data_IF_001888384732
#
_entry.id   IF_001888384732
#
_cell.length_a   1.000
_cell.length_b   1.000
_cell.length_c   1.000
_cell.angle_alpha   90.00
_cell.angle_beta   90.00
_cell.angle_gamma   90.00
#
_symmetry.space_group_name_H-M   'P 1'
#
loop_
_entity.id
_entity.type
_entity.pdbx_description
1 polymer ?
#
# COMPACT_ATOMS: atom_id res chain seq x y z
N UNK A 1 -30.18 -2.19 20.69
CA UNK A 1 -28.93 -1.04 19.79
C UNK A 1 -30.20 -1.12 18.52
N UNK A 2 -29.62 0.05 17.94
CA UNK A 2 -30.72 0.35 16.15
C UNK A 2 -29.85 0.25 15.24
N UNK A 3 -29.47 -0.90 14.05
CA UNK A 3 -29.21 -0.98 13.24
C UNK A 3 -30.07 0.03 11.97
N UNK A 4 -28.69 1.15 11.62
CA UNK A 4 -29.32 1.73 10.48
C UNK A 4 -28.86 1.04 9.54
N UNK A 5 -29.75 0.52 8.23
CA UNK A 5 -29.09 0.41 7.00
C UNK A 5 -29.62 1.45 5.91
N UNK A 6 -29.20 2.13 5.06
CA UNK A 6 -28.57 3.15 4.47
C UNK A 6 -28.83 2.52 2.60
N UNK A 7 -30.16 2.78 2.62
CA UNK A 7 -30.77 1.86 1.54
C UNK A 7 -29.84 2.49 -0.14
N UNK A 8 -29.52 3.98 0.12
CA UNK A 8 -29.10 4.97 -0.76
C UNK A 8 -27.82 6.29 -0.99
N UNK A 9 -26.90 5.15 0.17
CA UNK A 9 -25.40 5.89 -0.12
C UNK A 9 -24.47 5.58 -1.36
N UNK A 10 -24.00 6.49 -1.31
CA UNK A 10 -22.69 6.44 -2.78
C UNK A 10 -21.86 4.93 -2.24
N UNK A 11 -21.58 4.58 -1.32
CA UNK A 11 -20.83 3.33 -1.15
C UNK A 11 -21.82 1.97 -1.45
N UNK A 12 -23.02 1.91 -0.80
CA UNK A 12 -23.45 1.14 -1.32
C UNK A 12 -24.12 0.83 -2.71
N UNK A 13 -23.93 1.81 -4.06
CA UNK A 13 -24.26 2.30 -5.13
C UNK A 13 -22.67 1.31 -5.73
N UNK A 14 -21.68 1.81 -5.15
CA UNK A 14 -20.51 1.18 -5.59
C UNK A 14 -20.11 -0.74 -5.73
N UNK A 15 -20.85 -0.68 -4.64
CA UNK A 15 -20.54 -2.44 -4.70
C UNK A 15 -21.06 -3.38 -5.93
N UNK A 16 -20.43 -3.00 -6.95
CA UNK A 16 -21.08 -3.67 -8.90
C UNK A 16 -21.47 -5.01 -8.27
N UNK A 17 -20.70 -6.03 -7.56
CA UNK A 17 -20.96 -7.60 -7.61
C UNK A 17 -22.17 -7.61 -6.60
N UNK A 18 -22.48 -6.64 -5.92
CA UNK A 18 -24.01 -7.13 -5.10
C UNK A 18 -25.08 -7.09 -6.35
N UNK A 19 -24.84 -5.69 -6.77
CA UNK A 19 -26.11 -5.47 -7.90
C UNK A 19 -26.04 -6.34 -8.83
N UNK A 20 -25.13 -7.37 -9.52
CA UNK A 20 -24.40 -8.08 -10.63
C UNK A 20 -25.43 -9.31 -10.16
N UNK A 21 -25.22 -9.69 -8.79
CA UNK A 21 -25.87 -10.67 -8.21
C UNK A 21 -27.40 -11.08 -7.71
N UNK A 22 -28.13 -9.74 -7.35
CA UNK A 22 -29.11 -9.40 -7.53
C UNK A 22 -30.33 -9.12 -8.80
N UNK A 23 -29.76 -8.97 -10.11
CA UNK A 23 -29.88 -8.92 -11.64
C UNK A 23 -30.18 -10.18 -11.93
N UNK A 24 -28.79 -11.12 -11.89
CA UNK A 24 -28.59 -12.16 -11.83
C UNK A 24 -29.88 -13.38 -11.24
N UNK A 25 -29.72 -12.97 -10.18
CA UNK A 25 -31.13 -13.79 -9.16
C UNK A 25 -32.54 -13.27 -9.71
N UNK A 26 -32.35 -12.60 -10.85
CA UNK A 26 -33.94 -11.86 -11.56
C UNK A 26 -34.23 -12.08 -12.32
N UNK A 27 -33.34 -12.66 -13.17
CA UNK A 27 -33.32 -12.90 -14.83
C UNK A 27 -32.99 -11.57 -15.78
N UNK A 28 -32.13 -10.42 -14.76
CA UNK A 28 -32.55 -9.10 -15.86
C UNK A 28 -31.12 -9.01 -16.32
N UNK A 29 -30.30 -8.30 -17.32
CA UNK A 29 -29.63 -7.82 -17.83
C UNK A 29 -29.09 -6.86 -17.10
N UNK A 30 -27.68 -6.59 -17.33
CA UNK A 30 -27.53 -5.28 -16.37
C UNK A 30 -27.45 -4.09 -17.59
N UNK A 31 -27.57 -2.94 -17.10
CA UNK A 31 -28.16 -1.81 -18.01
C UNK A 31 -26.79 -1.18 -18.58
N UNK A 32 -26.70 -1.06 -19.42
CA UNK A 32 -25.10 -0.77 -20.09
C UNK A 32 -25.21 1.13 -20.31
N UNK A 33 -26.13 1.60 -19.38
CA UNK A 33 -26.16 2.98 -19.21
C UNK A 33 -26.87 4.07 -18.41
N UNK A 34 -27.04 3.41 -16.82
CA UNK A 34 -27.52 3.75 -15.79
C UNK A 34 -26.27 4.95 -15.13
N UNK A 35 -26.78 6.07 -15.64
CA UNK A 35 -26.29 7.56 -15.01
C UNK A 35 -26.59 7.77 -13.99
N UNK A 36 -27.40 7.81 -13.57
CA UNK A 36 -28.03 8.30 -12.04
C UNK A 36 -28.65 6.74 -11.18
N UNK A 37 -29.43 7.10 -10.04
CA UNK A 37 -29.71 6.23 -9.13
C UNK A 37 -31.39 5.39 -9.78
N UNK A 38 -31.84 7.20 -10.03
CA UNK A 38 -33.24 6.84 -9.96
C UNK A 38 -33.49 5.99 -11.76
N UNK A 39 -32.27 5.74 -12.55
CA UNK A 39 -32.35 5.33 -14.03
C UNK A 39 -31.93 3.75 -13.20
N UNK A 40 -31.25 3.17 -12.20
CA UNK A 40 -31.71 1.76 -12.02
C UNK A 40 -32.40 1.61 -10.73
N UNK A 41 -33.32 2.64 -10.12
CA UNK A 41 -34.37 2.34 -9.93
C UNK A 41 -35.63 1.53 -10.95
N UNK A 42 -35.84 2.61 -12.00
CA UNK A 42 -37.05 2.01 -12.56
C UNK A 42 -36.68 0.91 -13.54
N UNK A 43 -35.48 0.48 -13.67
CA UNK A 43 -35.38 -0.57 -14.57
C UNK A 43 -35.67 -1.95 -13.63
N UNK A 44 -35.21 -1.69 -12.37
CA UNK A 44 -35.30 -2.66 -11.14
C UNK A 44 -36.89 -3.29 -11.00
N UNK A 45 -38.08 -1.49 -10.99
CA UNK A 45 -38.76 -2.01 -10.35
C UNK A 45 -40.26 -1.57 -11.36
N UNK A 46 -39.75 -1.75 -12.65
CA UNK A 46 -41.09 -2.14 -13.65
C UNK A 46 -41.59 -0.64 -13.59
N UNK A 47 -42.61 -0.05 -14.04
CA UNK A 47 -43.53 0.74 -14.41
C UNK A 47 -44.08 1.24 -12.90
N UNK A 48 -43.39 0.67 -11.60
CA UNK A 48 -44.35 1.32 -10.29
C UNK A 48 -43.26 2.30 -10.08
N UNK A 49 -43.73 3.68 -10.53
CA UNK A 49 -43.68 5.06 -9.95
C UNK A 49 -43.33 5.17 -9.16
N UNK A 50 -41.95 5.05 -7.85
CA UNK A 50 -41.89 5.10 -6.95
C UNK A 50 -41.75 6.46 -6.64
N UNK A 51 -42.17 7.50 -6.04
CA UNK A 51 -41.85 8.77 -6.16
C UNK A 51 -40.61 9.20 -5.30
N UNK A 52 -39.96 9.14 -4.04
CA UNK A 52 -39.29 9.09 -2.99
C UNK A 52 -38.56 7.94 -2.65
N UNK A 53 -36.78 8.16 -2.03
CA UNK A 53 -36.56 6.91 -1.13
C UNK A 53 -37.68 6.36 0.22
N UNK A 54 -38.43 7.42 0.53
CA UNK A 54 -38.99 7.11 1.58
C UNK A 54 -40.15 5.92 1.32
N UNK A 55 -40.68 6.39 -0.46
CA UNK A 55 -41.77 5.14 -0.71
C UNK A 55 -41.21 3.88 -0.82
N UNK A 56 -39.71 3.38 -1.30
CA UNK A 56 -39.20 2.67 -1.15
C UNK A 56 -39.49 1.86 0.04
N UNK A 57 -38.89 2.98 0.65
CA UNK A 57 -38.34 2.23 2.32
C UNK A 57 -40.08 1.87 2.44
N UNK A 58 -41.29 2.07 2.64
CA UNK A 58 -42.19 2.09 3.03
C UNK A 58 -42.66 0.13 2.18
N UNK A 59 -42.69 0.48 1.23
CA UNK A 59 -42.55 -0.67 0.22
C UNK A 59 -41.89 -2.22 0.71
N UNK A 60 -40.55 -1.82 0.85
CA UNK A 60 -39.63 -2.91 1.80
C UNK A 60 -39.88 -3.06 2.88
N UNK A 61 -40.50 -1.95 4.04
CA UNK A 61 -40.86 -2.86 5.53
C UNK A 61 -42.01 -3.59 5.21
N UNK A 62 -43.07 -3.31 4.22
CA UNK A 62 -44.45 -3.84 3.96
C UNK A 62 -44.11 -5.51 4.03
N UNK A 63 -43.18 -5.75 3.51
CA UNK A 63 -42.59 -7.30 2.45
C UNK A 63 -41.69 -7.82 3.66
N UNK A 64 -40.60 -7.04 4.23
CA UNK A 64 -40.07 -7.66 5.65
C UNK A 64 -41.13 -7.81 7.12
N UNK A 65 -42.14 -6.44 7.22
CA UNK A 65 -43.03 -7.02 8.28
C UNK A 65 -44.04 -8.26 7.84
N UNK A 66 -44.25 -8.94 6.61
CA UNK A 66 -44.39 -9.87 7.12
C UNK A 66 -43.83 -11.39 6.80
N UNK A 67 -42.66 -11.36 6.99
CA UNK A 67 -41.18 -11.80 7.21
C UNK A 67 -41.34 -12.28 8.99
N UNK A 68 -41.24 -13.23 9.34
CA UNK A 68 -40.75 -14.09 10.53
C UNK A 68 -39.21 -13.90 10.47
N UNK A 69 -38.89 -12.43 11.19
CA UNK A 69 -36.86 -12.04 10.66
C UNK A 69 -36.20 -12.54 12.22
N UNK A 70 -35.39 -13.27 12.24
CA UNK A 70 -35.13 -14.12 13.72
C UNK A 70 -34.36 -12.95 14.41
N UNK A 71 -34.76 -13.01 15.12
CA UNK A 71 -33.90 -11.54 16.40
C UNK A 71 -34.25 -9.79 15.94
N UNK A 72 -35.21 -9.76 15.03
CA UNK A 72 -35.67 -8.77 14.95
C UNK A 72 -36.92 -8.72 15.55
N UNK A 73 -37.02 -7.37 16.66
CA UNK A 73 -38.08 -7.40 17.01
C UNK A 73 -38.76 -5.75 16.66
N UNK A 74 -38.42 -5.76 16.04
CA UNK A 74 -38.81 -3.85 15.37
C UNK A 74 -38.66 -3.20 13.99
N UNK A 75 -39.10 -2.97 13.31
CA UNK A 75 -38.80 -2.04 12.03
C UNK A 75 -39.43 -0.90 12.13
N UNK A 76 -38.76 -0.03 11.36
CA UNK A 76 -39.03 1.69 11.65
C UNK A 76 -38.42 1.69 10.27
N UNK A 77 -39.09 3.02 9.93
CA UNK A 77 -38.61 4.26 8.54
C UNK A 77 -37.99 5.27 9.40
N UNK A 78 -37.31 5.68 8.81
CA UNK A 78 -36.38 7.18 9.56
C UNK A 78 -36.17 7.89 8.42
N UNK A 79 -35.91 9.34 8.67
CA UNK A 79 -35.26 10.45 8.04
C UNK A 79 -36.22 10.10 6.15
N UNK A 80 -35.43 10.69 5.35
CA UNK A 80 -35.32 10.22 3.75
C UNK A 80 -35.75 8.50 3.39
N UNK A 81 -35.63 7.63 3.98
CA UNK A 81 -35.89 6.52 3.55
C UNK A 81 -35.00 5.38 4.43
N UNK A 82 -34.74 5.62 5.78
CA UNK A 82 -33.47 4.58 6.50
C UNK A 82 -34.99 3.66 6.82
N UNK A 83 -33.93 2.30 7.02
CA UNK A 83 -35.02 1.15 7.85
C UNK A 83 -33.91 0.91 9.03
N UNK A 84 -34.80 1.15 9.95
CA UNK A 84 -33.79 0.88 11.32
C UNK A 84 -34.64 -0.53 11.58
N UNK A 85 -33.66 -1.70 12.07
CA UNK A 85 -34.06 -2.60 12.60
C UNK A 85 -33.77 -2.54 14.26
N UNK A 86 -34.36 -2.66 15.45
CA UNK A 86 -34.15 -2.87 16.69
C UNK A 86 -33.98 -4.59 17.11
N UNK A 87 -32.95 -4.80 17.22
CA UNK A 87 -32.54 -6.38 17.43
C UNK A 87 -33.10 -6.59 19.35
N UNK A 88 -33.56 -8.07 18.98
CA UNK A 88 -33.90 -8.23 20.07
C UNK A 88 -32.76 -8.81 21.13
N UNK A 89 -32.93 -8.24 22.67
CA UNK A 89 -31.96 -8.94 24.12
C UNK A 89 -31.38 -10.41 23.62
N UNK A 90 -31.57 -11.49 22.79
CA UNK A 90 -31.86 -12.76 22.51
C UNK A 90 -30.51 -12.82 21.41
N UNK A 91 -30.73 -11.74 21.18
CA UNK A 91 -29.67 -11.30 19.51
C UNK A 91 -28.16 -11.39 20.52
N UNK A 92 -28.37 -10.30 21.24
CA UNK A 92 -27.09 -9.84 22.06
C UNK A 92 -26.45 -11.00 23.07
N UNK A 93 -27.37 -11.92 23.63
CA UNK A 93 -27.50 -13.22 23.79
C UNK A 93 -26.65 -14.15 23.13
N UNK A 94 -27.03 -14.13 22.03
CA UNK A 94 -26.21 -15.32 21.37
C UNK A 94 -25.14 -14.88 21.08
N UNK A 95 -24.79 -13.78 20.63
CA UNK A 95 -23.82 -13.35 19.84
C UNK A 95 -22.51 -13.18 20.93
N UNK A 96 -22.95 -12.43 22.31
CA UNK A 96 -22.03 -12.44 23.26
C UNK A 96 -21.62 -13.99 23.84
N UNK A 97 -22.20 -14.94 23.87
CA UNK A 97 -21.88 -16.54 23.70
C UNK A 97 -20.84 -17.04 22.67
N UNK A 98 -21.35 -16.63 21.30
CA UNK A 98 -20.48 -17.18 20.03
C UNK A 98 -18.78 -16.11 20.55
N UNK A 99 -18.90 -14.65 21.04
CA UNK A 99 -17.75 -14.29 20.94
C UNK A 99 -16.56 -14.77 21.74
N UNK A 100 -17.38 -15.03 23.09
CA UNK A 100 -16.90 -15.63 24.14
C UNK A 100 -16.44 -17.48 24.10
N UNK A 101 -17.33 -18.03 23.01
CA UNK A 101 -17.19 -19.18 22.85
C UNK A 101 -15.72 -19.12 22.14
N UNK A 102 -15.72 -18.43 20.63
CA UNK A 102 -14.75 -18.72 19.81
C UNK A 102 -13.74 -17.83 20.36
N UNK A 103 -13.68 -17.05 21.23
CA UNK A 103 -12.37 -16.20 21.95
C UNK A 103 -11.55 -15.33 20.87
N UNK A 104 -10.27 -15.87 20.21
CA UNK A 104 -9.44 -15.45 19.23
C UNK A 104 -9.71 -15.64 18.22
N UNK A 105 -10.72 -16.90 18.10
CA UNK A 105 -11.16 -17.12 16.25
C UNK A 105 -12.39 -16.33 16.25
N UNK A 106 -12.87 -15.66 16.72
CA UNK A 106 -14.05 -14.69 16.29
C UNK A 106 -14.01 -14.05 15.00
N UNK A 107 -14.84 -14.32 14.33
CA UNK A 107 -15.00 -13.55 13.11
C UNK A 107 -13.59 -14.29 12.06
N UNK A 108 -13.10 -14.74 11.96
CA UNK A 108 -12.56 -15.62 11.45
C UNK A 108 -13.39 -15.94 9.86
N UNK A 109 -12.51 -16.46 8.67
CA UNK A 109 -13.59 -16.52 8.03
C UNK A 109 -12.56 -17.03 6.75
N UNK A 110 -13.09 -18.37 6.18
CA UNK A 110 -12.58 -18.83 5.32
C UNK A 110 -12.49 -18.25 3.25
N UNK A 111 -12.63 -16.65 3.67
CA UNK A 111 -12.60 -16.41 2.11
C UNK A 111 -11.60 -16.17 1.30
N UNK A 112 -9.94 -16.30 2.24
CA UNK A 112 -9.27 -16.79 1.03
C UNK A 112 -8.18 -17.70 1.58
N UNK A 113 -9.19 -18.93 1.78
CA UNK A 113 -9.01 -20.28 2.28
C UNK A 113 -8.05 -21.00 1.13
N UNK A 114 -7.04 -21.50 0.99
CA UNK A 114 -6.07 -22.01 0.40
C UNK A 114 -5.97 -21.31 -1.23
N UNK A 115 -5.66 -19.38 -0.99
CA UNK A 115 -5.02 -18.64 -1.40
C UNK A 115 -4.10 -18.08 -1.19
N UNK A 116 -2.78 -18.20 -1.79
CA UNK A 116 -1.92 -17.56 -2.29
C UNK A 116 -1.79 -16.25 -1.97
N UNK A 117 -1.87 -15.22 -0.90
CA UNK A 117 -1.57 -13.42 -1.08
C UNK A 117 -0.26 -13.23 -0.22
N UNK A 118 0.26 -12.44 -1.53
CA UNK A 118 1.54 -11.76 -1.43
C UNK A 118 0.69 -10.23 -1.09
N UNK A 119 1.51 -9.60 0.37
CA UNK A 119 1.07 -8.07 0.39
C UNK A 119 2.77 -7.66 0.39
N UNK A 120 2.83 -6.20 -0.39
CA UNK A 120 3.92 -5.50 -0.21
C UNK A 120 3.87 -4.37 0.40
N UNK A 121 4.30 -4.12 1.34
CA UNK A 121 4.34 -2.37 1.87
C UNK A 121 5.96 -2.41 2.47
N UNK A 122 5.89 -1.23 3.05
CA UNK A 122 7.13 -0.08 3.72
C UNK A 122 8.37 -0.46 3.11
N UNK A 123 8.23 0.10 1.85
CA UNK A 123 9.24 -0.17 0.86
C UNK A 123 10.58 0.98 1.31
N UNK A 124 11.28 1.21 2.20
CA UNK A 124 12.23 2.16 2.23
C UNK A 124 13.21 2.79 1.12
N UNK A 125 13.72 3.61 1.23
CA UNK A 125 14.62 4.08 0.60
C UNK A 125 16.01 3.85 1.47
N UNK A 126 17.12 3.02 1.54
CA UNK A 126 17.91 3.07 1.78
C UNK A 126 18.96 4.43 2.04
N UNK A 127 19.54 4.66 3.11
CA UNK A 127 20.53 5.66 3.22
C UNK A 127 19.83 6.92 3.83
N UNK A 128 18.48 6.66 4.03
CA UNK A 128 17.52 7.47 4.54
C UNK A 128 16.52 7.03 5.97
N UNK A 129 16.48 7.85 6.90
CA UNK A 129 15.75 7.35 7.93
C UNK A 129 14.40 6.91 7.67
N UNK A 130 13.82 6.00 8.69
CA UNK A 130 12.82 5.71 8.78
C UNK A 130 11.44 7.32 9.03
N UNK A 131 10.74 7.42 8.19
CA UNK A 131 10.57 8.50 8.76
C UNK A 131 8.73 8.38 8.63
N UNK A 132 7.78 9.41 9.44
CA UNK A 132 6.14 9.03 9.47
C UNK A 132 5.38 8.61 7.93
N UNK A 133 5.88 9.12 6.91
CA UNK A 133 5.32 8.49 5.82
C UNK A 133 5.59 6.49 5.85
N UNK A 134 6.49 6.46 6.03
CA UNK A 134 6.64 4.79 6.00
C UNK A 134 5.83 4.43 7.42
N UNK A 135 5.95 4.80 8.38
CA UNK A 135 5.23 3.97 9.52
C UNK A 135 3.59 4.15 9.26
N UNK A 136 2.96 5.11 8.46
CA UNK A 136 1.56 5.12 7.58
C UNK A 136 1.30 3.97 6.72
N UNK A 137 2.35 3.89 5.80
CA UNK A 137 2.26 2.70 4.87
C UNK A 137 2.65 1.09 5.94
N UNK A 138 3.78 1.48 6.43
CA UNK A 138 3.81 -0.28 7.05
C UNK A 138 2.51 -0.17 8.12
N UNK A 139 1.53 0.64 8.96
CA UNK A 139 0.29 0.63 9.39
C UNK A 139 -0.88 0.26 8.97
N UNK A 140 -0.88 0.22 7.55
CA UNK A 140 -1.88 -0.09 6.48
C UNK A 140 -1.83 -1.38 6.01
N UNK A 141 -0.34 -1.78 5.73
CA UNK A 141 0.22 -2.84 5.26
C UNK A 141 0.14 -4.22 5.79
N UNK A 142 0.23 -3.68 7.18
CA UNK A 142 -0.01 -5.11 8.70
C UNK A 142 -1.26 -4.86 8.61
N UNK A 143 -2.26 -3.87 8.90
CA UNK A 143 -3.33 -3.90 8.65
C UNK A 143 -3.88 -5.12 7.82
N UNK A 144 -3.62 -5.35 6.61
CA UNK A 144 -3.89 -5.87 5.72
C UNK A 144 -3.55 -7.05 5.56
N UNK A 145 -2.65 -7.14 5.51
CA UNK A 145 -1.45 -8.58 6.51
C UNK A 145 -2.75 -9.53 7.40
N UNK A 146 -2.86 -8.95 8.15
CA UNK A 146 -3.77 -9.28 9.49
C UNK A 146 -5.09 -10.10 9.20
N UNK A 147 -5.36 -9.04 8.25
CA UNK A 147 -6.91 -9.33 7.99
C UNK A 147 -7.45 -10.41 7.04
N UNK A 148 -5.82 -10.60 5.80
CA UNK A 148 -5.64 -11.71 4.93
C UNK A 148 -5.33 -12.64 5.70
N UNK A 149 -4.59 -13.16 6.53
CA UNK A 149 -4.16 -14.04 7.52
C UNK A 149 -5.70 -14.59 8.17
N UNK A 150 -6.04 -13.73 8.69
CA UNK A 150 -7.61 -13.72 9.36
C UNK A 150 -8.92 -14.42 8.46
N UNK A 151 -8.61 -13.86 7.12
CA UNK A 151 -9.48 -14.37 6.37
C UNK A 151 -9.61 -15.78 5.62
N UNK A 152 -8.59 -16.75 6.22
CA UNK A 152 -7.71 -18.19 5.93
C UNK A 152 -6.85 -17.74 4.92
N UNK A 153 -5.94 -16.76 4.47
CA UNK A 153 -5.12 -17.07 3.01
C UNK A 153 -4.24 -16.87 3.82
N UNK A 154 -3.17 -17.98 2.62
CA UNK A 154 -1.59 -18.27 2.67
C UNK A 154 -0.88 -16.50 2.40
N UNK A 155 -0.62 -16.31 3.94
CA UNK A 155 -0.40 -14.43 3.17
C UNK A 155 1.57 -14.40 3.68
N UNK A 156 2.25 -14.28 2.68
CA UNK A 156 3.68 -14.36 2.14
C UNK A 156 3.56 -12.21 2.65
N UNK A 157 4.27 -11.55 3.43
CA UNK A 157 4.39 -10.20 3.74
C UNK A 157 6.23 -9.85 2.94
N UNK A 158 6.06 -9.01 2.07
CA UNK A 158 7.28 -8.87 1.56
C UNK A 158 7.71 -7.03 1.83
N UNK A 159 8.88 -6.55 1.85
CA UNK A 159 9.41 -5.13 1.21
C UNK A 159 10.21 -5.28 0.16
N UNK A 160 9.84 -4.16 -0.41
CA UNK A 160 10.88 -3.57 -1.43
C UNK A 160 11.94 -2.35 -1.36
N UNK A 161 13.01 -2.56 -0.88
CA UNK A 161 13.76 -1.50 -0.34
C UNK A 161 14.38 -1.23 -1.66
N UNK A 162 14.76 0.45 -1.82
CA UNK A 162 15.65 0.65 -2.94
C UNK A 162 16.87 0.95 -2.31
N UNK A 163 17.77 -0.24 -2.51
CA UNK A 163 19.55 -0.27 -2.17
C UNK A 163 20.14 0.75 -3.20
N UNK A 164 19.72 0.85 -4.48
CA UNK A 164 20.70 1.05 -5.29
C UNK A 164 20.01 2.64 -5.86
N UNK A 165 20.68 3.58 -6.05
CA UNK A 165 20.30 4.49 -6.62
C UNK A 165 21.83 5.85 -6.78
N UNK A 166 21.50 6.79 -7.85
CA UNK A 166 21.99 7.78 -7.40
C UNK A 166 22.10 8.52 -6.40
N UNK A 167 21.43 8.40 -5.66
CA UNK A 167 21.34 8.80 -4.29
C UNK A 167 22.05 8.45 -3.01
N UNK A 168 21.93 6.94 -3.52
CA UNK A 168 23.21 6.26 -2.37
C UNK A 168 24.38 6.53 -3.04
N UNK A 169 24.69 6.21 -3.98
CA UNK A 169 26.02 6.48 -4.73
C UNK A 169 26.71 7.79 -4.06
N UNK A 170 25.86 8.79 -4.13
CA UNK A 170 26.05 10.06 -3.40
C UNK A 170 26.29 10.43 -1.77
N UNK A 171 25.68 9.32 -1.31
CA UNK A 171 25.70 9.10 -0.03
C UNK A 171 27.21 7.95 0.46
N UNK A 172 27.42 7.70 -0.44
CA UNK A 172 28.86 6.64 -0.47
C UNK A 172 29.85 7.41 -0.75
N UNK A 173 29.72 8.24 -1.69
CA UNK A 173 31.34 8.99 -2.17
C UNK A 173 31.50 10.03 -0.67
N UNK A 174 30.49 10.66 -0.08
CA UNK A 174 30.60 11.32 1.13
C UNK A 174 31.11 10.33 2.24
N UNK A 175 30.41 9.49 2.25
CA UNK A 175 31.00 8.56 3.43
C UNK A 175 32.53 8.16 3.46
N UNK A 176 33.29 7.84 2.06
CA UNK A 176 33.95 7.26 1.84
C UNK A 176 35.36 8.40 2.44
N UNK A 177 35.03 9.82 1.56
CA UNK A 177 35.28 11.20 2.11
C UNK A 177 35.69 11.18 3.52
N UNK A 178 34.37 11.31 4.29
CA UNK A 178 34.74 12.13 5.66
C UNK A 178 34.86 10.28 6.48
N UNK A 179 34.71 9.77 6.22
CA UNK A 179 35.27 8.50 7.08
C UNK A 179 36.21 6.98 6.43
N UNK A 180 36.76 7.34 5.50
CA UNK A 180 36.98 6.32 4.75
C UNK A 180 36.61 5.15 4.22
N UNK A 181 37.58 4.14 3.51
CA UNK A 181 37.00 2.61 3.39
C UNK A 181 36.83 1.48 4.40
N UNK A 182 37.61 1.83 5.47
CA UNK A 182 36.97 1.03 6.13
C UNK A 182 36.09 1.35 7.52
N UNK A 183 35.01 2.65 7.30
CA UNK A 183 34.54 3.15 7.87
C UNK A 183 32.94 1.75 8.32
N UNK A 184 32.66 1.65 9.08
CA UNK A 184 31.38 0.38 9.82
C UNK A 184 30.31 1.84 10.42
N UNK A 185 29.38 2.17 10.05
CA UNK A 185 27.90 2.71 10.15
C UNK A 185 27.87 2.26 11.64
N UNK A 186 27.06 3.06 12.59
CA UNK A 186 26.60 3.23 14.19
C UNK A 186 25.64 3.65 14.20
N UNK A 187 24.91 5.23 12.98
CA UNK A 187 24.22 5.64 13.35
C UNK A 187 23.31 5.87 12.05
N UNK A 188 21.97 5.80 11.73
CA UNK A 188 21.42 6.17 10.59
C UNK A 188 21.26 7.12 10.08
N UNK A 189 21.36 8.32 11.42
CA UNK A 189 21.58 10.11 11.14
C UNK A 189 22.64 10.24 9.95
N UNK A 190 24.31 9.27 10.39
CA UNK A 190 25.17 9.69 9.95
C UNK A 190 24.97 9.00 7.85
N UNK A 191 24.11 8.43 7.75
CA UNK A 191 23.69 8.09 6.13
C UNK A 191 22.65 8.84 6.12
N UNK A 192 21.76 9.34 7.08
CA UNK A 192 20.77 10.24 6.18
C UNK A 192 21.91 11.40 5.38
N UNK A 193 22.73 12.19 6.54
CA UNK A 193 23.39 13.30 6.36
C UNK A 193 24.51 13.29 5.03
N UNK A 194 24.68 12.11 4.57
CA UNK A 194 25.64 11.80 4.03
C UNK A 194 25.03 12.00 2.47
N UNK A 195 23.76 11.16 2.74
CA UNK A 195 22.54 11.38 1.20
C UNK A 195 22.43 12.96 1.18
N UNK A 196 22.61 13.51 2.05
CA UNK A 196 22.04 15.25 1.90
C UNK A 196 23.43 16.11 1.43
N UNK A 197 24.17 15.66 2.06
CA UNK A 197 25.45 16.37 1.91
C UNK A 197 25.69 16.04 0.79
N UNK A 198 25.88 14.86 -0.07
CA UNK A 198 26.56 14.22 -1.34
C UNK A 198 25.31 14.64 -2.80
N UNK A 199 23.81 15.11 -1.73
CA UNK A 199 23.01 15.67 -3.03
C UNK A 199 23.30 17.24 -3.26
N UNK A 200 23.71 17.60 -2.20
CA UNK A 200 24.26 19.17 -2.49
C UNK A 200 25.33 19.07 -3.35
N UNK A 201 26.57 18.76 -3.02
CA UNK A 201 27.82 18.62 -3.40
C UNK A 201 27.68 18.29 -5.33
N UNK A 202 26.72 17.30 -5.18
CA UNK A 202 26.41 16.56 -6.60
C UNK A 202 25.54 17.86 -7.74
N UNK A 203 25.24 18.67 -6.90
CA UNK A 203 24.50 19.81 -7.69
C UNK A 203 25.50 21.03 -8.14
N UNK A 204 26.40 21.26 -6.78
CA UNK A 204 27.84 22.50 -7.04
C UNK A 204 28.59 22.22 -7.83
N UNK A 205 29.45 21.21 -7.85
CA UNK A 205 30.15 20.52 -8.75
C UNK A 205 30.43 19.40 -9.71
N UNK A 206 30.82 19.56 -10.87
CA UNK A 206 30.76 18.78 -12.12
C UNK A 206 31.42 17.60 -11.99
N UNK A 207 32.82 17.50 -11.00
CA UNK A 207 33.77 16.51 -10.68
C UNK A 207 32.84 15.70 -9.99
N UNK A 208 32.48 15.96 -9.03
CA UNK A 208 31.66 15.06 -8.07
C UNK A 208 30.38 14.53 -8.93
N UNK A 209 29.83 14.87 -9.63
CA UNK A 209 28.99 14.12 -10.80
C UNK A 209 29.45 13.34 -11.12
N UNK A 210 30.97 13.56 -12.13
CA UNK A 210 31.38 12.28 -12.86
C UNK A 210 31.81 11.14 -11.94
N UNK A 211 32.03 11.30 -10.85
CA UNK A 211 33.07 10.53 -9.81
C UNK A 211 31.16 9.61 -8.92
N UNK A 212 30.91 9.96 -8.78
CA UNK A 212 29.26 9.52 -8.35
C UNK A 212 28.85 8.95 -9.38
N UNK A 213 28.38 9.44 -10.65
CA UNK A 213 27.97 8.38 -11.97
C UNK A 213 29.02 7.13 -12.10
N UNK A 214 30.28 7.33 -11.87
CA UNK A 214 31.21 6.00 -11.68
C UNK A 214 30.59 5.44 -10.78
N UNK A 215 30.79 5.57 -9.32
CA UNK A 215 30.52 4.69 -8.19
C UNK A 215 28.96 4.45 -8.68
N UNK A 216 27.84 4.58 -9.09
CA UNK A 216 26.34 3.97 -9.60
C UNK A 216 26.93 3.03 -10.33
N UNK A 217 27.57 3.51 -11.66
CA UNK A 217 27.53 2.19 -12.44
C UNK A 217 28.29 0.85 -11.98
N UNK A 218 29.38 1.08 -10.95
CA UNK A 218 29.99 0.03 -10.30
C UNK A 218 29.49 -0.77 -9.48
N UNK A 219 28.65 0.13 -8.70
CA UNK A 219 27.47 -0.64 -7.41
C UNK A 219 26.44 -1.42 -8.18
N UNK A 220 25.88 -1.03 -9.16
CA UNK A 220 25.23 -1.53 -10.63
C UNK A 220 25.71 -2.89 -10.57
N UNK A 221 27.05 -2.73 -11.50
CA UNK A 221 28.23 -4.12 -11.98
C UNK A 221 28.39 -4.61 -11.17
N UNK A 222 28.37 -4.63 -9.82
CA UNK A 222 28.70 -5.27 -8.24
C UNK A 222 30.52 -5.05 -8.26
N UNK A 223 30.61 -4.11 -9.11
CA UNK A 223 32.46 -4.25 -9.11
C UNK A 223 33.44 -3.97 -7.93
N UNK A 224 33.60 -5.24 -8.10
CA UNK A 224 34.91 -5.28 -6.37
C UNK A 224 35.98 -3.84 -6.47
N UNK A 225 35.51 -3.13 -5.44
CA UNK A 225 36.15 -1.60 -4.90
C UNK A 225 35.41 -1.27 -3.57
N UNK A 226 36.73 -0.67 -2.99
CA UNK A 226 36.08 0.00 -2.03
C UNK A 226 34.76 0.72 -1.78
N UNK A 227 33.90 1.26 -2.52
CA UNK A 227 32.23 1.39 -2.44
C UNK A 227 31.23 0.85 -2.46
N UNK A 228 31.59 -0.67 -3.22
CA UNK A 228 30.88 -1.94 -2.98
C UNK A 228 30.83 -2.26 -1.72
N UNK A 229 32.55 -2.55 -1.15
CA UNK A 229 32.38 -3.05 0.28
C UNK A 229 31.87 -2.21 1.11
N UNK A 230 32.00 -0.61 0.85
CA UNK A 230 30.99 0.19 2.49
C UNK A 230 29.65 0.57 1.93
N UNK A 231 29.26 0.33 0.44
CA UNK A 231 28.28 0.13 0.04
C UNK A 231 27.56 -0.65 0.92
N UNK A 232 27.69 -2.52 0.84
CA UNK A 232 27.12 -3.74 1.94
C UNK A 232 26.95 -3.56 2.91
N UNK A 233 27.75 -2.50 3.68
CA UNK A 233 28.03 -2.97 5.22
C UNK A 233 27.16 -2.00 5.54
N UNK A 234 26.72 -0.63 4.48
CA UNK A 234 25.91 0.50 4.97
C UNK A 234 24.51 -0.43 4.88
N UNK A 235 24.68 -0.86 3.80
CA UNK A 235 22.82 -1.90 3.53
C UNK A 235 22.64 -2.75 4.90
N UNK A 236 23.70 -3.34 4.70
CA UNK A 236 23.39 -4.29 6.42
C UNK A 236 22.85 -3.93 6.96
N UNK A 237 23.34 -2.81 7.43
CA UNK A 237 23.09 -1.56 8.81
C UNK A 237 21.93 -1.03 8.63
N UNK A 238 21.15 -0.79 7.43
CA UNK A 238 20.29 0.34 7.42
C UNK A 238 19.06 -0.66 7.23
N UNK A 239 19.20 -2.13 6.85
CA UNK A 239 18.42 -3.17 6.96
C UNK A 239 18.34 -3.92 8.32
N UNK A 240 19.07 -3.59 9.13
CA UNK A 240 18.87 -3.59 10.71
C UNK A 240 18.12 -2.95 11.22
N UNK A 241 18.26 -1.97 11.39
CA UNK A 241 18.06 -0.39 11.80
C UNK A 241 16.04 -0.73 11.15
N UNK A 242 15.91 -0.64 9.61
CA UNK A 242 14.34 -0.64 9.45
C UNK A 242 14.14 -2.09 10.36
N UNK A 243 14.40 -3.03 10.29
CA UNK A 243 13.73 -4.58 10.90
C UNK A 243 13.71 -4.17 12.83
N UNK A 244 14.40 -3.25 13.66
CA UNK A 244 14.24 -3.17 14.55
C UNK A 244 13.14 -2.22 14.62
N UNK A 245 12.53 -1.27 13.62
CA UNK A 245 11.60 -0.06 13.91
C UNK A 245 10.87 -0.78 13.53
N UNK A 246 10.05 -1.38 12.13
CA UNK A 246 9.33 -2.04 11.76
C UNK A 246 8.65 -3.32 13.26
N UNK A 247 9.83 -3.79 13.80
CA UNK A 247 9.79 -5.40 14.79
C UNK A 247 8.45 -4.46 15.76
N UNK A 248 9.46 -3.14 16.56
CA UNK A 248 8.84 -2.11 17.19
C UNK A 248 7.04 -1.61 17.24
N UNK A 249 7.33 -1.67 15.73
CA UNK A 249 6.07 -1.80 14.70
C UNK A 249 4.89 -2.70 14.79
N UNK A 250 5.46 -3.77 15.67
CA UNK A 250 4.88 -5.16 15.46
C UNK A 250 4.76 -5.53 14.18
N UNK A 251 5.45 -5.49 13.14
CA UNK A 251 5.27 -6.03 11.95
C UNK A 251 6.34 -6.94 11.97
N UNK A 252 6.49 -7.39 10.06
CA UNK A 252 7.75 -8.48 10.48
C UNK A 252 7.40 -9.10 8.44
N UNK A 253 8.87 -8.71 7.61
CA UNK A 253 8.62 -9.47 6.33
C UNK A 253 9.33 -10.61 6.83
N UNK A 254 8.61 -11.86 5.88
CA UNK A 254 9.27 -13.08 5.40
C UNK A 254 9.86 -12.69 4.41
N UNK A 255 9.79 -11.75 3.62
CA UNK A 255 11.00 -11.42 2.07
C UNK A 255 11.37 -10.11 2.02
N UNK A 256 12.45 -10.60 1.16
CA UNK A 256 13.12 -8.77 1.02
C UNK A 256 13.14 -9.31 -0.93
N UNK A 257 12.70 -8.56 -2.28
CA UNK A 257 13.27 -8.15 -3.21
C UNK A 257 13.79 -6.77 -3.44
N UNK A 258 15.33 -6.25 -3.87
CA UNK A 258 15.75 -5.32 -3.49
C UNK A 258 15.84 -4.70 -5.29
N UNK A 259 15.69 -3.37 -5.52
CA UNK A 259 15.60 -3.02 -6.43
C UNK A 259 16.83 -2.90 -7.35
N UNK A 260 18.05 -3.43 -6.72
CA UNK A 260 19.25 -4.18 -7.19
C UNK A 260 18.97 -4.97 -8.13
N UNK A 261 18.27 -5.83 -7.81
CA UNK A 261 17.87 -7.13 -8.18
C UNK A 261 16.66 -6.80 -9.62
N UNK A 262 15.72 -6.35 -9.44
CA UNK A 262 14.37 -6.09 -10.09
C UNK A 262 14.75 -4.96 -11.08
N UNK A 263 15.55 -4.52 -11.16
CA UNK A 263 16.29 -3.49 -12.07
C UNK A 263 16.84 -4.40 -13.08
N UNK A 264 17.78 -5.38 -12.59
CA UNK A 264 18.36 -6.37 -13.52
C UNK A 264 17.13 -7.30 -14.36
N UNK A 265 16.12 -7.76 -13.22
CA UNK A 265 15.42 -9.08 -14.33
C UNK A 265 14.43 -7.71 -15.38
N UNK A 266 14.33 -5.97 -14.70
CA UNK A 266 13.72 -5.58 -15.67
C UNK A 266 13.73 -5.39 -16.78
N UNK A 267 15.31 -4.98 -16.73
CA UNK A 267 16.33 -4.63 -18.03
C UNK A 267 15.56 -5.94 -19.20
N UNK A 268 16.22 -7.04 -18.74
CA UNK A 268 15.77 -8.15 -19.51
C UNK A 268 14.78 -8.51 -20.02
N UNK A 269 13.48 -7.98 -19.34
CA UNK A 269 12.13 -7.81 -19.71
C UNK A 269 12.00 -6.51 -20.80
N UNK A 270 12.40 -5.87 -20.82
CA UNK A 270 12.79 -4.90 -21.70
C UNK A 270 13.26 -5.22 -23.12
N UNK A 271 14.24 -5.44 -22.50
CA UNK A 271 15.35 -6.17 -23.67
C UNK A 271 14.77 -7.67 -24.49
N UNK A 272 14.00 -8.19 -24.33
CA UNK A 272 12.75 -9.48 -24.66
C UNK A 272 11.87 -8.97 -25.58
N UNK A 273 11.37 -7.67 -25.10
CA UNK A 273 10.01 -7.06 -25.41
C UNK A 273 10.43 -5.86 -26.17
N UNK A 274 10.88 -6.10 -27.70
CA UNK A 274 11.22 -5.05 -28.30
C UNK A 274 10.11 -4.52 -29.10
N UNK A 275 9.31 -5.30 -29.39
CA UNK A 275 8.18 -4.94 -29.86
C UNK A 275 6.96 -4.41 -29.06
N UNK A 276 7.90 -3.89 -27.75
CA UNK A 276 6.28 -2.92 -26.99
C UNK A 276 6.88 -2.11 -26.51
N UNK A 277 8.55 -1.91 -26.71
CA UNK A 277 8.95 -0.73 -26.22
C UNK A 277 9.76 -0.26 -27.39
N UNK A 278 10.01 1.44 -27.07
CA UNK A 278 10.38 1.70 -28.44
C UNK A 278 11.44 3.06 -28.07
N UNK A 279 12.27 2.66 -28.94
CA UNK A 279 13.71 3.81 -28.93
C UNK A 279 13.11 5.22 -28.87
N UNK A 280 13.55 6.23 -28.41
CA UNK A 280 13.54 7.37 -28.43
C UNK A 280 15.03 8.45 -27.84
N UNK A 281 15.11 9.18 -28.55
CA UNK A 281 15.97 10.10 -28.03
C UNK A 281 17.29 9.63 -27.25
N UNK A 282 17.96 8.31 -27.68
CA UNK A 282 18.83 7.25 -27.16
C UNK A 282 18.40 6.86 -25.59
N UNK A 283 16.91 6.70 -25.33
CA UNK A 283 16.19 6.19 -24.35
C UNK A 283 15.34 4.71 -24.80
N UNK A 284 15.19 4.05 -24.13
CA UNK A 284 13.97 3.22 -24.15
C UNK A 284 12.65 3.80 -23.40
N UNK A 285 11.63 3.36 -24.25
CA UNK A 285 10.57 4.24 -23.56
C UNK A 285 9.06 3.39 -24.07
N UNK A 286 8.18 3.31 -23.26
CA UNK A 286 6.75 2.39 -23.17
C UNK A 286 5.55 3.53 -23.68
N UNK A 287 4.97 3.56 -24.84
CA UNK A 287 4.13 4.30 -25.37
C UNK A 287 2.96 3.78 -25.34
N UNK A 288 1.73 4.54 -24.45
CA UNK A 288 0.33 3.65 -24.37
C UNK A 288 -0.52 3.59 -25.54
N UNK A 289 -1.46 3.37 -25.83
CA UNK A 289 -2.48 3.02 -26.85
C UNK A 289 -3.03 4.66 -26.87
N UNK A 290 -3.73 5.14 -27.79
CA UNK A 290 -3.72 6.79 -28.30
C UNK A 290 -5.04 6.48 -27.26
N UNK A 291 -6.21 5.11 -27.19
CA UNK A 291 -7.35 5.74 -26.41
C UNK A 291 -6.97 5.42 -24.79
N UNK A 292 -6.00 5.31 -24.27
CA UNK A 292 -5.88 5.63 -23.24
C UNK A 292 -5.11 6.80 -22.69
N UNK A 293 -5.99 8.10 -23.02
CA UNK A 293 -5.98 9.12 -22.56
C UNK A 293 -5.41 9.39 -21.88
N UNK A 294 -5.22 8.99 -20.58
CA UNK A 294 -4.87 9.50 -18.83
C UNK A 294 -3.50 8.54 -18.57
N UNK A 295 -2.65 8.12 -19.34
CA UNK A 295 -1.38 7.47 -19.40
C UNK A 295 -0.74 9.02 -20.45
N UNK A 296 0.78 8.55 -20.06
CA UNK A 296 1.62 9.40 -20.50
C UNK A 296 2.52 8.67 -21.11
N UNK A 297 3.66 8.68 -22.31
CA UNK A 297 4.53 7.92 -22.50
C UNK A 297 5.97 7.78 -21.35
N UNK A 298 6.53 6.72 -21.19
CA UNK A 298 7.47 7.23 -19.60
C UNK A 298 8.18 6.14 -20.55
N UNK A 299 9.63 6.96 -19.39
CA UNK A 299 10.78 6.26 -19.94
C UNK A 299 11.55 4.90 -19.39
N UNK A 300 11.99 3.98 -19.76
CA UNK A 300 12.21 2.61 -19.22
C UNK A 300 13.78 2.64 -19.14
N UNK A 301 14.46 3.01 -19.72
CA UNK A 301 15.95 2.45 -19.96
C UNK A 301 16.17 3.98 -19.96
N UNK A 302 17.19 4.77 -19.11
CA UNK A 302 17.23 5.87 -19.80
C UNK A 302 18.35 5.99 -20.91
N UNK A 303 18.74 7.39 -21.29
CA UNK A 303 19.76 7.74 -22.39
C UNK A 303 20.84 7.34 -21.54
N UNK A 304 21.86 7.14 -20.79
CA UNK A 304 22.80 6.24 -20.12
C UNK A 304 22.83 4.39 -20.29
N UNK A 305 21.67 3.86 -20.48
CA UNK A 305 21.84 3.08 -20.51
C UNK A 305 20.53 2.15 -18.66
N UNK A 306 20.51 2.79 -17.96
CA UNK A 306 20.24 2.59 -16.49
C UNK A 306 18.95 2.40 -16.72
N UNK A 307 17.70 1.34 -16.16
CA UNK A 307 16.76 0.95 -15.60
C UNK A 307 16.53 2.77 -14.35
N UNK A 308 15.16 2.90 -15.18
CA UNK A 308 14.00 3.85 -14.24
C UNK A 308 13.11 3.07 -13.16
N UNK A 309 12.57 3.86 -12.71
CA UNK A 309 11.40 3.33 -11.38
C UNK A 309 10.60 2.08 -12.21
N UNK A 310 10.40 3.07 -13.28
CA UNK A 310 9.58 2.08 -14.06
C UNK A 310 9.77 0.30 -14.52
N UNK A 311 10.90 0.58 -14.69
CA UNK A 311 11.68 -0.92 -15.18
C UNK A 311 11.99 -1.85 -14.34
N UNK A 312 12.28 -0.99 -12.92
CA UNK A 312 12.62 -2.01 -11.81
C UNK A 312 11.00 -2.33 -11.08
N UNK A 313 9.94 -1.88 -11.33
CA UNK A 313 9.04 -2.27 -10.83
C UNK A 313 8.35 -2.92 -11.84
N UNK A 314 8.45 -3.31 -12.74
CA UNK A 314 8.03 -4.16 -14.08
C UNK A 314 8.85 -5.42 -13.31
N UNK A 315 10.36 -5.52 -13.30
CA UNK A 315 11.16 -6.28 -13.35
C UNK A 315 10.67 -6.70 -11.52
N UNK A 316 9.94 -6.13 -10.45
CA UNK A 316 9.04 -7.11 -9.22
C UNK A 316 8.27 -7.89 -9.47
N UNK A 317 7.44 -6.83 -10.54
CA UNK A 317 6.56 -7.92 -10.82
C UNK A 317 6.50 -9.40 -11.65
N UNK A 318 7.48 -9.38 -12.50
CA UNK A 318 7.84 -11.06 -13.01
C UNK A 318 8.73 -11.29 -11.51
N UNK A 319 9.63 -11.12 -10.55
CA UNK A 319 9.46 -11.58 -9.41
C UNK A 319 8.91 -12.00 -8.86
N UNK A 320 7.83 -11.18 -8.04
CA UNK A 320 6.65 -11.53 -7.55
C UNK A 320 6.36 -13.35 -7.83
N UNK A 321 5.87 -12.98 -9.24
CA UNK A 321 4.81 -14.06 -9.86
C UNK A 321 6.14 -15.37 -9.97
N UNK A 322 7.10 -15.03 -10.31
CA UNK A 322 8.01 -16.06 -10.43
C UNK A 322 8.32 -16.86 -8.94
N UNK A 323 8.70 -15.98 -7.93
CA UNK A 323 9.27 -16.90 -6.53
C UNK A 323 7.87 -17.13 -6.15
N UNK A 324 6.49 -16.74 -5.62
CA UNK A 324 5.53 -16.94 -5.26
C UNK A 324 4.48 -17.19 -5.34
N UNK A 325 4.34 -17.15 -6.62
CA UNK A 325 3.37 -17.56 -7.73
C UNK A 325 1.64 -17.16 -6.48
N UNK A 326 1.33 -15.83 -6.27
CA UNK A 326 0.48 -15.48 -5.90
C UNK A 326 -1.09 -15.68 -6.33
N UNK A 327 -2.01 -15.64 -5.93
CA UNK A 327 -3.27 -15.75 -6.43
C UNK A 327 -3.72 -14.52 -6.04
N UNK A 328 -3.22 -13.76 -5.20
CA UNK A 328 -3.47 -12.31 -5.03
C UNK A 328 -2.07 -11.43 -4.55
N UNK A 329 -2.07 -10.51 -5.46
CA UNK A 329 -0.67 -9.98 -5.25
C UNK A 329 -1.18 -7.57 -4.50
N UNK A 330 -1.06 -7.88 -3.35
CA UNK A 330 -1.46 -6.74 -2.63
C UNK A 330 0.05 -5.78 -2.85
N UNK A 331 0.17 -4.20 -3.41
CA UNK A 331 0.85 -3.77 -2.69
C UNK A 331 0.40 -2.01 -2.55
N UNK A 332 1.42 -1.84 -1.70
CA UNK A 332 0.52 -0.77 -0.75
C UNK A 332 1.61 1.14 -0.92
N UNK A 333 1.17 2.11 -1.42
CA UNK A 333 2.01 2.79 -1.64
C UNK A 333 1.11 4.26 -1.09
N UNK A 334 1.99 5.64 -1.41
CA UNK A 334 1.20 6.87 -1.75
C UNK A 334 0.78 7.23 -2.28
N UNK A 335 -0.81 8.00 -2.69
CA UNK A 335 -1.39 8.23 -3.92
C UNK A 335 -0.69 9.00 -4.93
N UNK A 336 0.55 9.76 -4.52
CA UNK A 336 1.48 10.19 -5.70
C UNK A 336 2.09 8.99 -6.83
N UNK A 337 1.89 8.02 -5.90
CA UNK A 337 2.32 6.67 -7.08
C UNK A 337 1.58 5.94 -7.75
N UNK A 338 0.07 6.84 -8.21
CA UNK A 338 -0.89 5.87 -8.79
C UNK A 338 -0.67 6.26 -10.08
N UNK A 339 -0.28 7.16 -11.13
CA UNK A 339 -0.18 7.64 -12.05
C UNK A 339 1.12 6.54 -12.73
N UNK A 340 2.41 6.25 -11.96
CA UNK A 340 3.52 5.99 -12.00
C UNK A 340 2.68 4.09 -12.05
N UNK A 341 2.44 3.43 -11.36
CA UNK A 341 2.23 2.14 -11.23
C UNK A 341 0.86 2.10 -11.97
N UNK A 342 0.06 3.34 -12.88
CA UNK A 342 -0.48 3.16 -13.66
C UNK A 342 -0.52 2.77 -15.54
N UNK A 343 1.02 3.19 -15.43
CA UNK A 343 1.92 3.05 -16.66
C UNK A 343 2.51 1.65 -16.75
N UNK A 344 3.25 1.70 -15.34
CA UNK A 344 4.28 0.26 -15.27
C UNK A 344 3.09 -1.19 -15.32
N UNK A 345 1.93 -0.83 -15.27
CA UNK A 345 0.81 -2.28 -15.04
C UNK A 345 0.20 -2.23 -16.71
N UNK A 346 -0.07 -0.72 -17.12
CA UNK A 346 -0.39 -1.15 -18.81
C UNK A 346 0.72 -1.94 -19.19
N UNK A 347 1.81 -1.43 -19.13
CA UNK A 347 2.89 -2.52 -20.00
C UNK A 347 3.22 -3.56 -19.60
N UNK A 348 3.21 -4.12 -18.42
CA UNK A 348 3.29 -4.96 -18.02
C UNK A 348 2.08 -5.88 -18.66
N UNK A 349 0.60 -5.43 -18.35
CA UNK A 349 -0.61 -6.00 -19.34
C UNK A 349 -0.01 -6.71 -20.86
N UNK A 350 0.67 -5.98 -21.41
CA UNK A 350 0.81 -6.41 -22.95
C UNK A 350 1.79 -7.70 -22.56
N UNK A 351 2.95 -7.97 -22.09
CA UNK A 351 3.73 -8.70 -21.51
C UNK A 351 3.27 -9.79 -20.88
N UNK A 352 2.50 -9.69 -20.23
CA UNK A 352 1.80 -10.68 -18.71
C UNK A 352 0.61 -10.65 -18.28
N UNK A 353 -0.47 -10.65 -18.84
CA UNK A 353 -1.93 -10.60 -18.19
C UNK A 353 -1.91 -10.94 -16.70
N UNK A 354 -1.45 -11.78 -16.25
CA UNK A 354 -2.25 -12.41 -14.92
C UNK A 354 -1.48 -11.89 -14.77
N UNK A 355 0.07 -11.00 -14.89
CA UNK A 355 0.42 -10.38 -13.60
C UNK A 355 -0.35 -8.77 -12.71
N UNK A 356 -0.84 -8.98 -14.06
CA UNK A 356 -2.14 -7.65 -14.16
C UNK A 356 -3.03 -7.88 -12.94
N UNK A 357 -4.09 -8.48 -13.36
CA UNK A 357 -5.36 -9.56 -13.32
C UNK A 357 -4.84 -9.89 -11.71
N UNK A 358 -4.39 -10.30 -11.01
CA UNK A 358 -3.83 -10.69 -10.18
C UNK A 358 -3.19 -9.87 -9.33
N UNK A 359 -2.49 -9.00 -9.76
CA UNK A 359 -2.58 -7.53 -8.90
C UNK A 359 -3.56 -6.44 -8.44
N UNK A 360 -3.51 -5.70 -7.29
CA UNK A 360 -4.36 -4.84 -6.56
C UNK A 360 -3.27 -4.10 -6.31
N UNK A 361 -3.37 -2.65 -6.64
CA UNK A 361 -2.40 -1.28 -6.19
C UNK A 361 -3.84 -1.11 -5.11
N UNK A 362 -3.04 -0.87 -3.94
CA UNK A 362 -3.86 0.45 -2.49
C UNK A 362 -2.99 1.32 -2.46
N UNK A 363 -3.18 2.61 -2.37
CA UNK A 363 -3.07 3.62 -2.05
C UNK A 363 -3.95 3.93 -1.11
N UNK A 364 -2.59 4.90 -0.44
CA UNK A 364 -3.34 5.54 0.88
C UNK A 364 -2.87 7.19 0.73
N UNK A 365 -3.73 8.31 1.41
CA UNK A 365 -3.32 9.77 1.52
C UNK A 365 -1.60 9.72 2.21
N UNK A 366 -1.59 10.67 1.80
CA UNK A 366 -1.17 11.78 3.02
C UNK A 366 -0.92 12.34 4.08
N UNK A 367 0.47 11.92 5.40
CA UNK A 367 -0.10 12.43 6.51
C UNK A 367 0.57 13.93 6.32
N UNK A 368 -0.58 14.89 6.88
CA UNK A 368 0.21 16.33 7.16
C UNK A 368 0.23 16.24 8.92
N UNK A 369 1.27 17.23 8.98
CA UNK A 369 1.46 17.41 10.43
C UNK A 369 1.29 18.46 10.46
N UNK A 370 0.20 19.29 11.53
CA UNK A 370 -0.21 20.60 11.50
C UNK A 370 -0.51 21.49 10.61
N UNK A 371 -1.05 21.15 9.43
CA UNK A 371 -1.22 21.69 7.95
C UNK A 371 -0.41 21.60 7.13
N UNK A 372 0.80 21.05 7.44
CA UNK A 372 1.92 21.46 6.57
C UNK A 372 2.16 20.56 5.64
N UNK A 373 2.78 20.51 4.36
CA UNK A 373 3.21 19.73 3.40
C UNK A 373 4.45 19.22 3.75
N UNK A 374 4.74 17.97 4.39
CA UNK A 374 5.69 17.50 4.56
C UNK A 374 6.25 16.98 3.34
N UNK A 375 8.12 17.15 3.28
CA UNK A 375 8.57 16.79 1.68
C UNK A 375 10.10 16.13 2.47
N UNK A 376 10.33 14.61 2.27
CA UNK A 376 11.76 14.14 2.67
C UNK A 376 13.07 15.07 1.82
N UNK A 377 12.42 15.63 1.04
CA UNK A 377 13.27 16.01 0.10
C UNK A 377 14.31 17.11 0.92
N UNK A 378 13.59 17.84 1.52
CA UNK A 378 14.02 19.20 2.13
C UNK A 378 14.81 19.20 3.75
N UNK A 379 14.59 18.14 4.36
CA UNK A 379 14.62 17.78 5.84
C UNK A 379 13.24 18.67 6.17
N UNK A 380 13.02 18.10 7.48
CA UNK A 380 11.81 18.58 8.00
C UNK A 380 10.60 17.03 8.06
N UNK A 381 10.67 15.98 7.50
CA UNK A 381 10.17 15.52 8.17
C UNK A 381 9.78 14.27 9.68
N UNK A 382 9.23 14.58 10.29
CA UNK A 382 9.78 13.77 11.82
C UNK A 382 10.08 12.36 11.17
N UNK A 383 11.02 11.75 12.33
CA UNK A 383 11.32 10.69 12.08
C UNK A 383 10.63 9.65 12.71
N UNK A 384 10.46 8.61 12.44
CA UNK A 384 9.39 7.28 13.12
C UNK A 384 10.01 7.76 14.48
N UNK A 385 11.36 7.07 14.46
CA UNK A 385 11.70 7.02 16.42
C UNK A 385 10.85 8.76 17.18
N UNK A 386 11.30 9.27 16.83
CA UNK A 386 10.93 10.93 17.71
C UNK A 386 9.22 11.14 17.60
N UNK A 387 8.66 10.47 16.30
CA UNK A 387 7.19 10.50 16.74
C UNK A 387 6.58 9.40 17.98
N UNK A 388 7.29 7.89 17.87
CA UNK A 388 7.19 7.05 18.57
C UNK A 388 7.49 7.62 20.27
N UNK A 389 8.90 8.33 20.18
CA UNK A 389 9.22 8.59 21.42
C UNK A 389 8.26 10.10 22.07
N UNK A 390 8.16 10.39 21.24
CA UNK A 390 6.87 11.99 21.75
C UNK A 390 5.60 11.59 22.37
N UNK A 391 4.69 10.33 21.45
CA UNK A 391 4.16 9.70 22.24
C UNK A 391 4.11 8.74 23.39
N UNK A 392 4.98 8.15 22.96
CA UNK A 392 5.84 7.16 24.49
C UNK A 392 5.65 7.77 25.48
N UNK A 393 6.38 9.36 25.48
CA UNK A 393 6.51 10.91 26.88
C UNK A 393 4.93 10.93 27.46
N UNK A 394 4.18 10.63 26.39
CA UNK A 394 2.58 11.43 26.74
C UNK A 394 2.18 9.98 27.47
N UNK A 395 1.95 9.09 26.97
CA UNK A 395 1.71 7.80 27.42
C UNK A 395 2.20 7.61 28.74
N UNK A 396 3.87 7.71 28.89
CA UNK A 396 4.57 7.56 30.39
C UNK A 396 3.87 8.86 31.24
N UNK A 397 3.63 9.94 31.19
CA UNK A 397 2.80 11.10 32.29
C UNK A 397 1.85 10.47 32.97
N UNK A 398 0.80 9.87 31.48
CA UNK A 398 -0.40 9.66 32.13
C UNK A 398 -0.45 8.28 32.78
N UNK A 399 0.29 7.29 32.82
CA UNK A 399 0.34 5.84 33.10
C UNK A 399 2.25 5.49 34.13
N UNK A 400 2.27 6.50 35.20
CA UNK A 400 3.83 6.37 35.56
C UNK A 400 4.13 4.91 35.99
N UNK A 401 3.13 4.30 36.63
CA UNK A 401 2.72 2.90 37.44
C UNK A 401 3.09 1.84 36.37
N UNK A 402 2.94 1.88 35.38
CA UNK A 402 2.71 0.87 33.94
C UNK A 402 4.37 0.53 33.80
N UNK A 403 4.48 -0.61 33.44
CA UNK A 403 5.82 -1.20 32.72
C UNK A 403 5.84 -0.28 31.65
N UNK A 404 7.50 -0.18 31.40
CA UNK A 404 7.76 0.58 29.84
C UNK A 404 6.97 -0.17 28.84
N UNK A 405 7.62 -1.69 28.83
CA UNK A 405 7.01 -2.28 27.72
C UNK A 405 4.94 -2.46 27.50
N UNK A 406 4.62 -2.06 28.76
CA UNK A 406 3.21 -1.45 28.58
C UNK A 406 3.03 -0.40 27.79
N UNK A 407 3.60 1.01 28.06
CA UNK A 407 3.99 2.40 27.60
C UNK A 407 4.52 1.80 26.45
N UNK A 408 4.79 1.29 25.92
CA UNK A 408 5.69 1.41 24.70
C UNK A 408 4.36 0.95 23.79
N UNK A 409 3.67 -0.61 23.88
CA UNK A 409 2.38 -1.09 23.41
C UNK A 409 1.54 -0.24 23.11
N UNK A 410 1.50 0.94 24.22
CA UNK A 410 0.15 1.90 24.29
C UNK A 410 0.41 2.40 23.43
N UNK A 411 1.51 3.33 23.18
CA UNK A 411 2.04 4.20 22.45
C UNK A 411 1.79 3.69 20.95
N UNK A 412 2.50 2.53 20.75
CA UNK A 412 2.16 2.27 19.21
C UNK A 412 0.97 2.08 18.73
N UNK A 413 -0.09 1.70 19.57
CA UNK A 413 -1.40 0.92 19.74
C UNK A 413 -2.44 2.89 19.32
N UNK A 414 -1.86 3.87 19.88
CA UNK A 414 -2.34 4.93 19.82
C UNK A 414 -2.04 5.89 18.37
N UNK A 415 -1.39 5.17 17.77
CA UNK A 415 -0.62 5.84 16.54
C UNK A 415 -1.14 5.16 15.16
N UNK A 416 -1.12 3.47 15.99
CA UNK A 416 -1.61 3.00 14.63
C UNK A 416 -3.17 3.20 14.29
N UNK A 417 -3.84 2.85 15.78
CA UNK A 417 -5.42 3.63 15.92
C UNK A 417 -5.33 4.97 14.86
N UNK A 418 -4.92 5.93 15.34
CA UNK A 418 -4.74 6.97 14.71
C UNK A 418 -4.70 6.99 13.14
N UNK A 419 -4.15 6.02 13.26
CA UNK A 419 -3.45 5.98 11.33
C UNK A 419 -4.49 5.36 10.53
N UNK A 420 -5.35 4.24 11.42
CA UNK A 420 -6.06 3.55 10.52
C UNK A 420 -8.23 4.33 10.78
N UNK A 421 -8.00 4.96 11.74
CA UNK A 421 -9.13 5.91 11.72
C UNK A 421 -9.71 6.55 10.62
N UNK A 422 -8.82 7.31 10.39
CA UNK A 422 -8.32 8.30 9.18
C UNK A 422 -8.69 7.52 7.75
#
# INVERSE_FOLDING_TARGET
CNISMVLFSKPFISNRNFYKDVLKKRGLKEPTKAKHASDFHSYIHGSHSFKTPKDIAKKLKENLDNKNIEFVEKIEIAGPGFINFTLSPEFFTKETREIVDAGSEYGKSDLYKGKKILVEHSSPNLFKPFHVGHVMNNTIGEAIVRLAKFAGGDTTTMSFPSDISLGVAKAIFILLEDHGEDYIPVDVSVLGDAYVKGTKRYEEDESVQDRVKEITNNLYARKESPELALFDRAKEFNINYFEGVVSRLGSHFDSYIYESESGVEGEKIVEENKDIFTESDGATVYIPDEEKKNLNTAVFINSQGNPTYETKDLGLLSLKFGRYSPDLSIFITDNQQISHFQIVLDAAENINKEWVEKSVHRYHGRMSFKGEKMSSRLGGVPLASDLIESIHAEVDEKNKEASEELKDQVAIAALKFTILKS
#
